data_IF_664247729664
#
_entry.id   IF_664247729664
#
_cell.length_a   1.000
_cell.length_b   1.000
_cell.length_c   1.000
_cell.angle_alpha   90.00
_cell.angle_beta   90.00
_cell.angle_gamma   90.00
#
_symmetry.space_group_name_H-M   'P 1'
#
loop_
_entity.id
_entity.type
_entity.pdbx_description
1 polymer ?
#
# COMPACT_ATOMS: atom_id res chain seq x y z
N UNK A 1 15.62 41.18 -12.44
CA UNK A 1 15.50 39.87 -12.54
C UNK A 1 14.51 39.25 -11.96
N UNK A 2 13.48 38.98 -12.64
CA UNK A 2 12.07 38.40 -12.06
C UNK A 2 12.98 36.70 -12.11
N UNK A 3 12.11 36.60 -10.62
CA UNK A 3 12.49 35.12 -10.26
C UNK A 3 11.35 34.12 -11.15
N UNK A 4 11.51 32.92 -12.22
CA UNK A 4 10.94 32.50 -12.81
C UNK A 4 10.76 31.08 -11.56
N UNK A 5 10.15 31.34 -10.97
CA UNK A 5 9.32 30.04 -10.03
C UNK A 5 8.49 29.56 -11.35
N UNK A 6 9.29 28.73 -11.69
CA UNK A 6 8.18 27.77 -12.39
C UNK A 6 7.52 27.12 -11.88
N UNK A 7 5.85 27.45 -12.30
CA UNK A 7 5.02 26.94 -10.71
C UNK A 7 5.13 25.31 -11.58
N UNK A 8 5.09 24.13 -10.72
CA UNK A 8 4.88 22.76 -10.96
C UNK A 8 3.77 22.29 -11.70
N UNK A 9 4.21 21.83 -12.89
CA UNK A 9 3.10 20.58 -13.18
C UNK A 9 2.24 20.11 -11.96
N UNK A 10 0.90 20.27 -12.07
CA UNK A 10 -0.05 18.74 -11.15
C UNK A 10 0.94 17.16 -11.37
N UNK A 11 1.02 17.04 -12.80
CA UNK A 11 1.64 15.72 -12.87
C UNK A 11 3.39 15.56 -11.92
N UNK A 12 3.93 16.80 -11.90
CA UNK A 12 5.53 16.86 -11.36
C UNK A 12 4.85 16.82 -10.00
N UNK A 13 4.12 17.35 -9.05
CA UNK A 13 3.32 17.46 -8.19
C UNK A 13 3.46 15.42 -7.43
N UNK A 14 2.53 15.58 -8.50
CA UNK A 14 2.15 13.92 -8.06
C UNK A 14 3.21 13.05 -7.97
N UNK A 15 4.14 13.36 -8.94
CA UNK A 15 5.63 12.21 -8.82
C UNK A 15 6.46 12.28 -7.76
N UNK A 16 6.64 13.50 -7.49
CA UNK A 16 6.80 14.00 -5.53
C UNK A 16 6.54 13.34 -4.78
N UNK A 17 4.85 13.47 -5.33
CA UNK A 17 4.59 12.51 -3.89
C UNK A 17 4.98 11.23 -3.24
N UNK A 18 4.76 10.48 -4.82
CA UNK A 18 5.02 9.12 -5.35
C UNK A 18 6.51 8.82 -5.02
N UNK A 19 7.59 9.65 -4.93
CA UNK A 19 8.71 9.30 -4.23
C UNK A 19 9.21 9.89 -3.43
N UNK A 20 8.43 10.69 -2.49
CA UNK A 20 8.52 10.83 -1.32
C UNK A 20 8.01 9.55 -0.86
N UNK A 21 6.54 8.88 -0.55
CA UNK A 21 6.42 7.95 -0.22
C UNK A 21 6.98 7.08 -0.31
N UNK A 22 7.68 6.33 -1.38
CA UNK A 22 8.15 5.06 -1.97
C UNK A 22 9.73 5.17 -1.19
N UNK A 23 10.63 6.46 -0.89
CA UNK A 23 11.32 6.83 -0.05
C UNK A 23 11.13 6.28 1.41
N UNK A 24 10.37 6.92 1.55
CA UNK A 24 9.75 6.51 3.45
C UNK A 24 9.13 4.99 3.11
N UNK A 25 8.88 4.28 2.58
CA UNK A 25 8.17 2.93 2.17
C UNK A 25 9.97 2.23 2.33
N UNK A 26 11.02 2.68 1.55
CA UNK A 26 12.24 1.72 1.49
C UNK A 26 12.75 2.06 2.99
N UNK A 27 12.98 3.03 3.30
CA UNK A 27 14.00 3.27 5.04
C UNK A 27 12.80 2.62 5.93
N UNK A 28 11.40 2.32 5.81
CA UNK A 28 10.47 1.71 6.69
C UNK A 28 10.71 -0.17 6.77
N UNK A 29 11.32 -0.57 5.07
CA UNK A 29 11.24 -2.10 4.95
C UNK A 29 12.80 -2.42 5.32
N UNK A 30 13.74 -1.10 5.15
CA UNK A 30 15.41 -1.19 6.06
C UNK A 30 15.31 -2.04 7.75
N UNK A 31 14.34 -0.74 8.08
CA UNK A 31 14.59 -0.94 9.32
C UNK A 31 13.45 -2.22 10.02
N UNK A 32 12.31 -2.65 8.90
CA UNK A 32 11.90 -3.77 9.09
C UNK A 32 12.35 -5.34 8.89
N UNK A 33 13.78 -4.94 8.35
CA UNK A 33 14.30 -6.06 7.59
C UNK A 33 13.40 -7.19 6.98
N UNK A 34 12.64 -6.43 5.99
CA UNK A 34 11.85 -7.15 4.97
C UNK A 34 11.38 -6.80 3.50
N UNK A 35 11.90 -7.41 2.38
CA UNK A 35 11.22 -7.14 1.02
C UNK A 35 10.13 -6.44 0.57
N UNK A 36 10.31 -6.04 -0.48
CA UNK A 36 9.31 -4.68 -0.81
C UNK A 36 7.85 -5.74 -1.03
N UNK A 37 8.15 -7.08 -1.71
CA UNK A 37 7.06 -8.21 -1.38
C UNK A 37 6.59 -7.85 -0.29
N UNK A 38 7.52 -8.77 0.82
CA UNK A 38 6.99 -8.60 2.07
C UNK A 38 6.02 -7.69 2.28
N UNK A 39 6.71 -6.19 2.41
CA UNK A 39 5.61 -5.25 3.16
C UNK A 39 4.44 -5.57 2.02
N UNK A 40 4.69 -4.91 0.79
CA UNK A 40 2.91 -4.87 -0.07
C UNK A 40 1.79 -6.36 0.19
N UNK A 41 2.62 -7.35 0.83
CA UNK A 41 1.74 -8.77 1.08
C UNK A 41 1.07 -8.41 2.32
N UNK A 42 1.86 -7.66 3.34
CA UNK A 42 1.60 -7.40 4.68
C UNK A 42 0.51 -6.44 4.73
N UNK A 43 0.69 -5.62 3.82
CA UNK A 43 -0.27 -3.93 4.21
C UNK A 43 -1.51 -4.37 3.31
N UNK A 44 -1.71 -5.64 2.22
CA UNK A 44 -2.34 -5.96 1.55
C UNK A 44 -3.61 -7.09 2.61
N UNK A 45 -2.46 -7.76 3.21
CA UNK A 45 -3.01 -9.11 4.06
C UNK A 45 -4.10 -7.92 5.14
N UNK A 46 -3.46 -7.27 5.63
CA UNK A 46 -4.43 -6.37 7.11
C UNK A 46 -5.23 -5.28 6.25
N UNK A 47 -5.59 -4.83 5.11
CA UNK A 47 -6.63 -4.43 4.42
C UNK A 47 -7.69 -5.09 4.28
N UNK A 48 -7.44 -6.81 3.68
CA UNK A 48 -8.33 -7.33 3.47
C UNK A 48 -8.21 -9.00 4.50
N UNK A 49 -8.50 -8.50 5.87
CA UNK A 49 -8.33 -10.24 6.96
C UNK A 49 -8.55 -11.47 6.17
N UNK A 50 -8.24 -12.21 5.95
CA UNK A 50 -8.78 -13.84 5.54
C UNK A 50 -8.77 -13.60 4.53
N UNK A 51 -8.02 -13.17 3.35
CA UNK A 51 -7.68 -13.19 2.07
C UNK A 51 -7.23 -14.47 1.51
N UNK A 52 -7.21 -14.84 0.37
CA UNK A 52 -6.71 -16.00 -0.25
C UNK A 52 -6.04 -16.09 -0.93
N UNK A 53 -5.20 -16.69 -1.10
CA UNK A 53 -3.28 -17.24 -1.09
C UNK A 53 -3.68 -16.47 -3.05
N UNK A 54 -4.69 -17.07 -3.76
CA UNK A 54 -5.06 -16.44 -4.91
C UNK A 54 -5.41 -14.64 -5.09
N UNK A 55 -5.99 -14.14 -4.08
CA UNK A 55 -6.25 -12.48 -4.29
C UNK A 55 -4.79 -12.08 -3.88
N UNK A 56 -4.19 -12.68 -2.83
CA UNK A 56 -2.48 -12.18 -2.81
C UNK A 56 -1.76 -11.99 -3.79
N UNK A 57 -1.97 -13.48 -4.53
CA UNK A 57 -0.49 -13.61 -6.09
C UNK A 57 -1.10 -12.69 -7.23
N UNK A 58 -2.75 -12.72 -7.53
CA UNK A 58 -2.80 -11.41 -8.25
C UNK A 58 -2.87 -10.18 -8.26
N UNK A 59 -2.85 -9.68 -6.54
CA UNK A 59 -2.54 -8.50 -6.28
C UNK A 59 -0.91 -7.76 -6.49
N UNK A 60 0.13 -9.27 -6.19
CA UNK A 60 1.66 -8.72 -6.73
C UNK A 60 1.75 -9.01 -7.74
N UNK A 61 0.95 -9.59 -8.52
CA UNK A 61 1.74 -10.33 -10.20
C UNK A 61 2.39 -11.22 -10.43
N UNK A 62 2.70 -12.42 -8.73
CA UNK A 62 3.67 -12.95 -8.75
C UNK A 62 2.85 -14.72 -9.42
N UNK A 63 3.81 -15.64 -9.13
CA UNK A 63 3.33 -16.73 -9.62
C UNK A 63 2.77 -17.47 -8.70
N UNK A 64 2.07 -18.96 -8.46
CA UNK A 64 1.87 -19.52 -7.85
C UNK A 64 2.80 -20.10 -6.70
N UNK A 65 4.05 -20.85 -7.47
CA UNK A 65 5.28 -20.72 -6.71
C UNK A 65 5.58 -19.54 -5.51
N UNK A 66 5.62 -18.54 -6.13
CA UNK A 66 6.33 -17.45 -5.63
C UNK A 66 5.21 -17.13 -4.55
N UNK A 67 3.47 -16.82 -4.63
CA UNK A 67 2.97 -16.57 -3.53
C UNK A 67 2.96 -17.65 -2.02
N UNK A 68 3.16 -19.07 -2.80
CA UNK A 68 3.14 -19.90 -1.53
C UNK A 68 4.73 -19.89 -0.75
N UNK A 69 5.98 -19.58 -1.29
CA UNK A 69 6.60 -19.40 -0.56
C UNK A 69 7.14 -17.99 0.07
N UNK A 70 6.54 -17.04 -0.01
CA UNK A 70 6.02 -15.74 0.07
C UNK A 70 5.35 -15.92 1.65
N UNK A 71 4.49 -16.85 1.53
CA UNK A 71 3.30 -17.03 2.88
C UNK A 71 3.66 -17.91 3.78
N UNK A 72 4.63 -18.66 3.04
CA UNK A 72 5.51 -19.05 4.25
C UNK A 72 6.36 -19.09 5.08
N UNK A 73 7.33 -17.98 4.23
CA UNK A 73 8.07 -17.60 4.49
C UNK A 73 7.58 -16.05 6.01
N UNK A 74 6.35 -15.73 5.50
CA UNK A 74 5.44 -14.41 6.78
C UNK A 74 4.96 -15.55 7.63
N UNK A 75 4.64 -16.39 7.64
CA UNK A 75 4.28 -17.96 8.52
C UNK A 75 5.46 -18.08 9.49
N UNK A 76 6.83 -18.77 9.02
CA UNK A 76 7.53 -18.88 9.99
C UNK A 76 8.39 -17.37 10.43
N UNK A 77 8.25 -16.07 10.15
CA UNK A 77 8.37 -14.88 10.96
C UNK A 77 7.10 -15.15 11.92
N UNK A 78 5.94 -15.24 11.89
CA UNK A 78 5.07 -14.97 12.69
C UNK A 78 4.74 -13.61 12.82
N UNK A 79 4.31 -13.22 11.15
CA UNK A 79 3.94 -12.18 10.21
C UNK A 79 2.13 -11.82 9.97
N UNK A 80 2.03 -13.57 9.48
CA UNK A 80 0.71 -13.86 9.15
C UNK A 80 0.54 -15.15 9.58
N UNK A 81 -1.04 -15.50 9.72
CA UNK A 81 -1.40 -16.67 9.92
C UNK A 81 -1.95 -17.37 8.82
N UNK A 82 -2.29 -19.18 8.87
CA UNK A 82 -2.85 -19.35 7.66
C UNK A 82 -4.33 -20.02 8.40
N UNK A 83 -5.55 -19.54 8.47
CA UNK A 83 -6.82 -20.34 8.90
C UNK A 83 -7.48 -20.85 7.61
N UNK A 84 -8.09 -22.08 8.49
CA UNK A 84 -8.84 -23.29 7.54
C UNK A 84 -10.14 -22.23 7.07
N UNK A 85 -10.48 -21.80 5.74
CA UNK A 85 -11.83 -21.32 5.77
C UNK A 85 -13.31 -22.08 6.37
N UNK A 86 -14.50 -21.39 7.43
CA UNK A 86 -15.24 -22.56 7.23
C UNK A 86 -16.06 -23.22 6.68
N UNK A 87 -16.19 -22.77 5.82
CA UNK A 87 -17.06 -23.34 4.60
C UNK A 87 -16.75 -23.99 4.17
N UNK A 88 -15.36 -24.07 3.31
CA UNK A 88 -14.94 -25.02 2.72
C UNK A 88 -13.29 -25.32 2.87
N UNK A 89 -12.99 -26.68 3.87
CA UNK A 89 -12.01 -26.82 4.51
C UNK A 89 -10.01 -26.75 3.45
N UNK A 90 -10.82 -27.08 2.27
CA UNK A 90 -10.00 -27.09 1.03
C UNK A 90 -9.14 -25.56 0.66
N UNK A 91 -9.75 -24.76 1.04
CA UNK A 91 -9.50 -23.26 1.14
C UNK A 91 -8.68 -22.62 2.69
N UNK A 92 -7.47 -22.24 2.43
CA UNK A 92 -6.60 -21.60 3.23
C UNK A 92 -7.12 -20.03 3.46
N UNK A 93 -6.73 -19.00 4.13
CA UNK A 93 -7.15 -17.68 4.53
C UNK A 93 -5.99 -17.08 5.19
N UNK A 94 -5.58 -16.00 4.56
CA UNK A 94 -3.97 -15.67 5.34
C UNK A 94 -4.97 -14.11 6.01
N UNK A 95 -4.85 -14.37 7.46
CA UNK A 95 -4.62 -13.12 8.00
C UNK A 95 -3.77 -12.50 8.85
N UNK A 96 -2.94 -11.34 8.76
CA UNK A 96 -2.05 -10.86 9.72
C UNK A 96 -2.00 -10.77 11.21
N UNK A 97 -1.14 -11.10 12.14
CA UNK A 97 -0.90 -11.37 13.10
C UNK A 97 -0.50 -10.31 14.34
N UNK A 98 0.57 -9.03 13.20
CA UNK A 98 0.75 -7.62 13.56
C UNK A 98 -0.30 -7.13 13.31
N UNK A 99 -0.11 -5.90 14.25
CA UNK A 99 -0.87 -4.54 14.24
C UNK A 99 0.12 -3.56 13.41
N UNK A 100 -0.37 -3.08 12.57
CA UNK A 100 0.02 -2.36 11.29
C UNK A 100 0.20 -0.67 12.11
N UNK A 101 -0.67 -0.21 13.17
CA UNK A 101 -0.89 0.82 14.23
C UNK A 101 0.61 1.31 15.10
N UNK A 102 0.70 -0.65 15.55
CA UNK A 102 1.77 -0.30 16.54
C UNK A 102 3.29 -0.54 16.21
N UNK A 103 4.09 -0.22 16.65
CA UNK A 103 5.48 -0.43 16.65
C UNK A 103 5.84 -1.89 16.65
N UNK A 104 6.77 -2.86 15.62
CA UNK A 104 7.80 -1.39 15.24
C UNK A 104 7.11 -1.30 13.74
N UNK A 105 5.91 -2.13 13.24
CA UNK A 105 5.18 -2.03 12.08
C UNK A 105 4.31 -0.49 11.82
N UNK A 106 3.95 0.28 12.79
CA UNK A 106 3.89 1.66 12.66
C UNK A 106 4.15 2.23 10.95
N UNK A 107 5.89 2.14 11.40
CA UNK A 107 6.72 2.62 10.33
C UNK A 107 6.22 2.51 8.71
N UNK A 108 5.70 1.64 8.48
CA UNK A 108 4.94 1.06 6.82
C UNK A 108 3.97 2.31 6.66
N UNK A 109 3.37 2.66 7.77
CA UNK A 109 1.90 3.64 7.47
C UNK A 109 2.24 4.84 7.55
N UNK A 110 3.26 4.94 8.28
CA UNK A 110 3.12 6.61 9.41
C UNK A 110 3.56 7.82 8.00
N UNK A 111 3.94 7.81 6.66
CA UNK A 111 3.88 8.21 5.45
C UNK A 111 2.23 8.77 5.26
N UNK A 112 2.05 7.84 4.75
CA UNK A 112 0.42 7.77 4.69
C UNK A 112 -0.38 8.19 5.65
N UNK A 113 -0.28 8.22 7.22
CA UNK A 113 -0.92 8.64 8.01
C UNK A 113 -1.04 10.47 8.40
N UNK A 114 0.77 10.25 8.10
CA UNK A 114 1.23 11.72 8.44
C UNK A 114 0.59 13.07 6.90
N UNK A 115 0.49 12.29 6.11
CA UNK A 115 -0.46 12.97 4.97
C UNK A 115 -1.87 12.77 5.03
N UNK A 116 -2.46 11.97 5.43
CA UNK A 116 -3.69 12.05 5.92
C UNK A 116 -3.56 13.34 7.21
N UNK A 117 -3.01 13.22 8.09
CA UNK A 117 -3.42 14.70 9.19
C UNK A 117 -3.18 15.99 8.05
N UNK A 118 -2.24 15.80 7.62
CA UNK A 118 -2.15 17.06 6.91
C UNK A 118 -3.04 17.97 5.66
N UNK A 119 -3.69 16.01 5.57
CA UNK A 119 -4.82 16.87 4.47
C UNK A 119 -5.96 17.27 5.20
N UNK A 120 -6.32 16.49 6.52
CA UNK A 120 -7.61 17.03 7.05
C UNK A 120 -7.03 18.07 7.75
N UNK A 121 -6.06 18.81 7.92
CA UNK A 121 -5.68 20.11 8.08
C UNK A 121 -5.52 21.16 7.43
N UNK A 122 -5.92 20.89 6.07
CA UNK A 122 -5.58 21.86 5.10
C UNK A 122 -7.45 22.16 4.61
N UNK A 123 -7.11 23.33 4.12
CA UNK A 123 -8.67 24.22 3.14
C UNK A 123 -9.10 22.98 2.53
N UNK A 124 -10.66 22.30 3.26
CA UNK A 124 -11.86 21.48 2.94
C UNK A 124 -12.27 22.17 1.64
N UNK A 125 -12.41 23.55 1.52
CA UNK A 125 -13.08 23.80 0.49
C UNK A 125 -12.08 23.60 -1.15
N UNK A 126 -10.85 23.57 -1.23
CA UNK A 126 -9.85 23.13 -2.10
C UNK A 126 -9.74 21.65 -1.92
N UNK A 127 -9.77 20.88 -1.00
CA UNK A 127 -9.42 19.29 -0.76
C UNK A 127 -10.93 18.65 -1.40
N UNK A 128 -11.68 18.67 -1.54
CA UNK A 128 -12.70 17.85 -1.98
C UNK A 128 -12.93 18.47 -3.71
N UNK A 129 -13.01 19.11 -4.06
CA UNK A 129 -12.79 19.43 -6.00
C UNK A 129 -11.58 18.68 -5.91
N UNK A 130 -10.13 18.93 -5.03
CA UNK A 130 -9.11 17.90 -5.70
C UNK A 130 -9.10 16.80 -6.13
N UNK A 131 -9.94 15.91 -4.53
CA UNK A 131 -10.22 14.77 -4.88
C UNK A 131 -11.50 14.48 -6.06
N UNK A 132 -11.92 14.89 -6.35
CA UNK A 132 -12.81 14.82 -7.19
C UNK A 132 -12.40 14.51 -8.81
N UNK A 133 -11.41 15.47 -8.74
CA UNK A 133 -10.57 16.12 -10.01
C UNK A 133 -9.54 15.21 -10.25
N UNK A 134 -8.69 14.41 -9.14
CA UNK A 134 -7.73 13.51 -9.59
C UNK A 134 -8.37 12.63 -9.52
N UNK A 135 -9.29 11.66 -9.46
CA UNK A 135 -10.35 11.33 -9.64
C UNK A 135 -10.99 10.74 -10.98
N UNK A 136 -11.03 11.56 -11.46
CA UNK A 136 -11.33 11.77 -12.86
C UNK A 136 -10.32 11.79 -13.94
N UNK A 137 -9.24 12.42 -13.92
CA UNK A 137 -8.06 12.29 -13.96
C UNK A 137 -7.28 10.67 -14.22
N UNK A 138 -7.29 10.59 -13.26
CA UNK A 138 -7.33 8.63 -13.06
C UNK A 138 -7.83 7.77 -13.85
N UNK A 139 -9.52 7.41 -13.55
CA UNK A 139 -10.29 7.13 -14.40
C UNK A 139 -10.09 7.23 -16.51
N UNK A 140 -9.75 8.24 -16.71
CA UNK A 140 -9.67 8.90 -18.18
C UNK A 140 -8.23 8.07 -18.65
N UNK A 141 -7.17 8.15 -17.74
CA UNK A 141 -5.65 7.54 -17.67
C UNK A 141 -5.97 6.07 -18.09
N UNK A 142 -6.31 5.34 -17.27
CA UNK A 142 -6.72 3.99 -17.06
C UNK A 142 -7.91 3.61 -18.21
N UNK A 143 -8.52 4.25 -18.35
CA UNK A 143 -9.48 4.08 -19.75
C UNK A 143 -9.25 3.84 -20.62
N UNK A 144 -7.74 4.63 -21.27
CA UNK A 144 -7.67 4.76 -22.43
C UNK A 144 -6.71 3.91 -22.96
N UNK A 145 -6.63 2.47 -22.58
CA UNK A 145 -5.58 1.43 -22.63
C UNK A 145 -6.44 0.15 -23.21
N UNK A 146 -7.30 0.59 -24.37
CA UNK A 146 -8.09 -0.90 -25.46
C UNK A 146 -6.96 -0.20 -26.68
#
# INVERSE_FOLDING_TARGET
MANDTSALTLGQVLRQYLDARNAALVTARATLSITDTDARALLFVVGNPGTRPTALREYLGITSAGVTTLIDRLVSRSLVRRDVDPVDRRVNRITATIDIAEDPWSVLNRFDDDFDVAVDAADQAVVGPSVALLQALTAATVGTRH
#
